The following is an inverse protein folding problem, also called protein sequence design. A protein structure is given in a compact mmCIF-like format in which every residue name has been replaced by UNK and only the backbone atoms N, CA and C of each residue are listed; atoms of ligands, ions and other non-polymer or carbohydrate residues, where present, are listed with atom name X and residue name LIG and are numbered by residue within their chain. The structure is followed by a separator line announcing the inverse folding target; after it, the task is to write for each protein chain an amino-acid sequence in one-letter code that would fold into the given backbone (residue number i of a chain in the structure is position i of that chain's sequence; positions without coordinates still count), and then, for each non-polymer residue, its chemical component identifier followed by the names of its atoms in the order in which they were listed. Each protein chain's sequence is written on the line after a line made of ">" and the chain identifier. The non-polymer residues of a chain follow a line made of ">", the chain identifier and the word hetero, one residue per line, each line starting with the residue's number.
data_IF_840009193006
#
_entry.id   IF_840009193006
#
_cell.length_a   1.000
_cell.length_b   1.000
_cell.length_c   1.000
_cell.angle_alpha   90.00
_cell.angle_beta   90.00
_cell.angle_gamma   90.00
#
_symmetry.space_group_name_H-M   'P 1'
#
loop_
_entity.id
_entity.type
_entity.pdbx_description
1 polymer ?
#
# COMPACT_ATOMS: atom_id res chain seq x y z
N UNK A 1 -2.02 -22.28 31.68
CA UNK A 1 -2.48 -20.80 30.99
C UNK A 1 -1.43 -19.78 30.94
N UNK A 2 -1.13 -19.08 30.06
CA UNK A 2 -0.32 -18.10 29.64
C UNK A 2 -0.32 -16.72 29.73
N UNK A 3 -1.12 -16.45 31.18
CA UNK A 3 -1.54 -15.31 32.09
C UNK A 3 -2.01 -13.82 31.20
N UNK A 4 -2.22 -13.92 30.05
CA UNK A 4 -2.78 -12.96 28.55
C UNK A 4 -4.05 -12.53 29.27
N UNK A 5 -4.03 -11.09 29.86
CA UNK A 5 -5.50 -10.61 29.69
C UNK A 5 -5.22 -9.64 28.25
N UNK A 6 -6.84 -10.11 27.76
CA UNK A 6 -7.19 -8.99 26.46
C UNK A 6 -7.99 -7.68 26.73
N UNK A 7 -7.37 -6.34 25.99
CA UNK A 7 -7.34 -5.62 25.83
C UNK A 7 -8.83 -4.75 25.49
N UNK A 8 -9.93 -5.23 26.22
CA UNK A 8 -11.22 -4.28 25.89
C UNK A 8 -11.12 -3.05 25.00
N UNK A 9 -10.66 -2.26 25.28
CA UNK A 9 -10.45 -0.88 24.97
C UNK A 9 -9.43 -1.18 23.64
N UNK A 10 -9.08 -2.24 23.08
CA UNK A 10 -8.37 -2.07 21.72
C UNK A 10 -8.83 -3.16 21.13
N UNK A 11 -9.75 -4.08 21.16
CA UNK A 11 -10.39 -5.31 20.61
C UNK A 11 -11.48 -4.63 19.89
N UNK A 12 -11.40 -4.56 18.72
CA UNK A 12 -12.54 -3.65 17.78
C UNK A 12 -13.28 -5.28 16.73
N UNK A 13 -14.24 -4.94 16.50
CA UNK A 13 -15.15 -5.89 15.37
C UNK A 13 -15.03 -5.48 14.40
N UNK A 14 -15.15 -5.79 13.01
CA UNK A 14 -15.01 -5.53 11.99
C UNK A 14 -16.00 -6.35 11.08
N UNK A 15 -16.82 -6.54 10.49
CA UNK A 15 -17.79 -7.35 10.23
C UNK A 15 -17.60 -6.92 8.64
N UNK A 16 -17.18 -7.99 7.82
CA UNK A 16 -17.08 -8.43 6.06
C UNK A 16 -18.47 -8.81 6.11
N UNK A 17 -19.53 -8.36 5.14
CA UNK A 17 -20.45 -9.04 4.37
C UNK A 17 -20.26 -9.18 3.38
N UNK A 18 -20.98 -10.26 2.79
CA UNK A 18 -21.20 -10.88 1.38
C UNK A 18 -22.02 -9.89 0.64
N UNK A 19 -21.38 -9.41 -0.57
CA UNK A 19 -22.48 -8.63 -1.54
C UNK A 19 -23.60 -8.58 -1.57
N UNK A 20 -24.75 -7.73 -1.17
CA UNK A 20 -26.39 -7.69 -1.47
C UNK A 20 -26.19 -8.47 -0.09
N UNK A 21 -25.87 -8.40 1.34
CA UNK A 21 -26.30 -8.92 2.18
C UNK A 21 -26.62 -7.56 3.35
N UNK A 22 -27.01 -6.97 3.79
CA UNK A 22 -27.71 -6.28 4.76
C UNK A 22 -28.04 -6.92 6.16
N UNK A 23 -27.43 -7.05 7.22
CA UNK A 23 -27.52 -7.47 8.36
C UNK A 23 -26.85 -6.47 9.52
N UNK A 24 -27.96 -6.40 10.72
CA UNK A 24 -27.27 -5.49 11.69
C UNK A 24 -25.95 -5.94 12.09
N UNK A 25 -25.10 -4.34 12.87
CA UNK A 25 -23.72 -4.90 13.47
C UNK A 25 -24.11 -6.29 14.55
N UNK A 26 -23.21 -6.95 14.66
CA UNK A 26 -23.20 -7.86 15.38
C UNK A 26 -23.42 -7.17 16.75
N UNK A 27 -23.67 -7.91 18.27
CA UNK A 27 -23.45 -7.80 19.04
C UNK A 27 -22.84 -8.43 20.06
N UNK A 28 -21.34 -8.49 19.70
CA UNK A 28 -20.60 -9.06 20.23
C UNK A 28 -19.60 -8.72 21.89
N UNK A 29 -20.07 -9.29 22.73
CA UNK A 29 -19.31 -8.85 23.98
C UNK A 29 -18.75 -9.56 24.76
N UNK A 30 -17.26 -9.19 25.28
CA UNK A 30 -16.31 -10.18 26.24
C UNK A 30 -16.54 -9.92 27.83
N UNK A 31 -16.24 -10.62 28.62
CA UNK A 31 -16.29 -10.52 30.03
C UNK A 31 -17.67 -9.34 30.59
N UNK A 32 -18.81 -9.53 29.73
CA UNK A 32 -20.04 -8.36 30.03
C UNK A 32 -20.09 -7.22 29.29
N UNK A 33 -18.67 -6.86 28.41
CA UNK A 33 -18.56 -5.64 28.00
C UNK A 33 -18.85 -5.51 26.36
N UNK A 34 -19.59 -4.67 26.14
CA UNK A 34 -19.63 -4.90 24.40
C UNK A 34 -18.55 -4.54 23.89
N UNK A 35 -18.21 -5.08 22.71
CA UNK A 35 -17.23 -4.84 21.73
C UNK A 35 -17.33 -3.79 20.91
N UNK A 36 -16.63 -2.79 20.49
CA UNK A 36 -16.89 -1.78 19.61
C UNK A 36 -16.75 -2.63 18.05
N UNK A 37 -17.82 -2.00 17.50
CA UNK A 37 -17.97 -2.27 15.90
C UNK A 37 -17.13 -1.42 15.19
N UNK A 38 -16.63 -1.23 14.35
CA UNK A 38 -15.61 -0.56 13.33
C UNK A 38 -15.66 -0.78 11.62
N UNK A 39 -16.04 0.34 10.47
CA UNK A 39 -15.89 -0.04 9.68
C UNK A 39 -14.81 -0.68 8.20
N UNK A 40 -13.81 0.31 9.86
CA UNK A 40 -12.54 0.33 8.48
C UNK A 40 -11.95 -0.08 10.32
N UNK A 41 -10.64 -1.24 9.73
CA UNK A 41 -9.61 -1.92 10.87
C UNK A 41 -7.96 -1.73 10.15
N UNK A 42 -7.30 -1.88 10.88
CA UNK A 42 -5.95 -1.10 10.87
C UNK A 42 -5.01 -2.99 11.11
N UNK A 43 -4.48 -3.30 10.06
CA UNK A 43 -3.99 -4.72 10.62
C UNK A 43 -3.00 -4.54 10.13
N UNK A 44 -1.39 -4.39 10.63
CA UNK A 44 -0.42 -4.76 10.14
C UNK A 44 0.46 -3.81 9.14
N UNK A 45 -0.29 -3.17 9.38
CA UNK A 45 -0.41 -1.97 7.87
C UNK A 45 -1.48 -1.61 7.12
N UNK A 46 -2.18 -2.54 7.08
CA UNK A 46 -3.25 -2.77 5.78
C UNK A 46 -4.23 -2.15 6.15
N UNK A 47 -4.79 -1.29 5.75
CA UNK A 47 -6.40 -0.76 5.95
C UNK A 47 -7.60 -1.62 5.48
N UNK A 48 -8.05 -2.03 6.41
CA UNK A 48 -9.00 -3.63 6.02
C UNK A 48 -10.43 -2.40 6.12
N UNK A 49 -11.70 -2.92 5.43
CA UNK A 49 -12.79 -2.12 5.24
C UNK A 49 -13.84 -3.09 5.52
N UNK A 50 -15.46 -2.84 5.96
CA UNK A 50 -16.22 -3.54 5.77
C UNK A 50 -17.16 -3.92 4.58
N UNK A 51 -16.91 -3.25 3.60
CA UNK A 51 -17.03 -3.11 2.15
C UNK A 51 -16.16 -4.57 1.34
N UNK A 52 -15.20 -4.70 2.30
CA UNK A 52 -14.05 -5.17 1.23
C UNK A 52 -13.74 -5.13 0.02
N UNK A 53 -13.52 -3.42 -0.28
CA UNK A 53 -12.77 -3.08 -1.44
C UNK A 53 -12.00 -1.94 -1.03
N UNK A 54 -10.94 -2.19 -2.30
CA UNK A 54 -9.52 -2.27 -2.16
C UNK A 54 -8.93 -0.28 -2.37
N UNK A 55 -10.43 0.47 -2.14
CA UNK A 55 -10.22 2.00 -2.42
C UNK A 55 -9.41 2.27 -1.45
N UNK A 56 -9.60 1.74 -0.18
CA UNK A 56 -9.21 2.82 1.18
C UNK A 56 -7.72 1.92 1.48
N UNK A 57 -7.65 0.58 1.05
CA UNK A 57 -6.05 0.78 1.11
C UNK A 57 -5.25 1.12 0.22
N UNK A 58 -5.65 1.43 -0.76
CA UNK A 58 -4.91 2.36 -2.03
C UNK A 58 -4.86 3.63 -1.41
N UNK A 59 -5.61 4.43 -1.10
CA UNK A 59 -5.51 5.52 -0.38
C UNK A 59 -4.50 5.60 0.92
N UNK A 60 -4.45 4.94 1.41
CA UNK A 60 -3.94 4.86 2.69
C UNK A 60 -2.66 4.82 2.26
N UNK A 61 -1.86 3.65 1.44
CA UNK A 61 -0.68 3.37 0.71
C UNK A 61 -0.23 4.97 -0.06
N UNK A 62 -0.76 5.49 -0.54
CA UNK A 62 -0.23 6.52 -1.13
C UNK A 62 -0.28 7.48 -0.10
N UNK A 63 -0.70 7.70 0.67
CA UNK A 63 -0.48 8.74 2.10
C UNK A 63 0.82 8.31 2.59
N UNK A 64 0.90 7.21 2.71
CA UNK A 64 1.98 6.77 3.47
C UNK A 64 3.25 6.87 2.69
N UNK A 65 3.24 6.67 1.46
CA UNK A 65 4.22 6.69 0.81
C UNK A 65 4.53 8.36 0.31
N UNK A 66 3.78 8.78 0.27
CA UNK A 66 3.59 10.85 0.25
C UNK A 66 4.12 10.97 1.13
N UNK A 67 3.62 10.61 2.82
CA UNK A 67 4.59 11.35 4.23
C UNK A 67 5.96 10.78 3.78
N UNK A 68 6.55 9.58 3.64
CA UNK A 68 8.16 8.96 3.69
C UNK A 68 8.81 10.06 2.24
N UNK A 69 7.98 10.14 1.49
CA UNK A 69 8.75 11.08 0.01
C UNK A 69 8.47 12.32 0.80
N UNK A 70 7.92 12.86 1.60
CA UNK A 70 7.79 14.12 2.43
C UNK A 70 8.93 14.45 3.43
N UNK A 71 8.99 13.37 4.67
CA UNK A 71 10.19 13.27 5.13
C UNK A 71 11.78 13.30 4.54
N UNK A 72 11.80 12.96 3.48
CA UNK A 72 13.37 13.16 2.77
C UNK A 72 13.83 14.38 1.82
N UNK A 73 12.43 15.33 1.81
CA UNK A 73 12.53 16.13 1.18
C UNK A 73 13.41 17.05 1.29
N UNK A 74 13.96 17.59 2.56
CA UNK A 74 15.00 18.42 2.24
C UNK A 74 16.68 17.64 2.02
N UNK A 75 16.17 16.53 2.87
CA UNK A 75 17.66 15.92 3.05
C UNK A 75 18.15 15.32 2.23
N UNK A 76 17.33 14.77 0.88
CA UNK A 76 17.43 14.06 -0.21
C UNK A 76 17.51 14.70 -1.18
N UNK A 77 15.79 14.99 -1.46
CA UNK A 77 15.60 15.63 -2.78
C UNK A 77 16.01 16.75 -3.37
N UNK A 78 16.35 17.52 -2.01
CA UNK A 78 16.74 18.73 -2.29
C UNK A 78 17.96 19.27 -1.95
N UNK A 79 19.21 18.13 -1.66
CA UNK A 79 20.35 18.20 -1.80
C UNK A 79 21.03 18.62 -2.61
N UNK A 80 21.96 19.57 -2.74
CA UNK A 80 22.74 19.42 -3.97
C UNK A 80 24.12 18.56 -3.99
N UNK A 81 24.51 17.84 -3.27
CA UNK A 81 25.35 16.57 -3.19
C UNK A 81 24.87 15.16 -3.57
N UNK A 82 23.99 15.39 -3.77
CA UNK A 82 23.00 13.59 -4.01
C UNK A 82 23.03 13.41 -5.05
N UNK A 83 24.05 12.36 -5.92
CA UNK A 83 23.58 12.27 -6.90
C UNK A 83 21.68 11.84 -7.82
N UNK A 84 21.60 11.98 -8.69
CA UNK A 84 20.28 11.22 -8.91
C UNK A 84 20.03 10.04 -8.82
N UNK A 85 21.28 9.18 -9.30
CA UNK A 85 20.99 7.33 -9.03
C UNK A 85 20.68 7.26 -7.55
N UNK A 86 21.53 8.13 -6.75
CA UNK A 86 21.66 7.38 -5.22
C UNK A 86 20.04 8.12 -4.98
N UNK A 87 19.18 9.40 -5.59
CA UNK A 87 18.21 9.76 -4.75
C UNK A 87 17.04 8.79 -5.55
N UNK A 88 17.06 7.85 -6.72
CA UNK A 88 16.39 6.83 -7.65
C UNK A 88 16.39 5.54 -5.94
N UNK A 89 17.92 5.22 -5.81
CA UNK A 89 18.14 4.05 -4.55
C UNK A 89 17.15 4.14 -3.58
N UNK A 90 17.25 5.14 -3.12
CA UNK A 90 16.74 6.14 -2.23
C UNK A 90 15.15 5.72 -1.98
N UNK A 91 14.59 6.19 -2.92
CA UNK A 91 13.36 6.04 -3.62
C UNK A 91 12.66 4.44 -3.50
N UNK A 92 13.28 3.90 -3.96
CA UNK A 92 13.54 2.20 -4.49
C UNK A 92 13.61 1.44 -2.86
N UNK A 93 14.08 1.94 -1.94
CA UNK A 93 14.06 1.40 -0.76
C UNK A 93 13.47 1.77 0.40
N UNK A 94 12.80 3.10 0.37
CA UNK A 94 12.03 3.45 1.14
C UNK A 94 10.24 3.94 0.62
N UNK A 95 10.21 4.62 0.05
CA UNK A 95 8.74 4.93 -1.24
C UNK A 95 8.45 4.13 -1.80
N UNK A 96 8.89 3.33 -2.16
CA UNK A 96 8.27 2.73 -3.21
C UNK A 96 7.83 1.35 -2.74
N UNK A 97 8.43 0.40 -1.18
CA UNK A 97 7.94 -0.30 -0.49
C UNK A 97 6.64 0.07 0.52
N UNK A 98 6.65 1.50 0.48
CA UNK A 98 5.57 1.98 1.54
C UNK A 98 4.17 2.17 0.69
N UNK A 99 4.57 2.12 -0.40
CA UNK A 99 3.41 2.07 -1.45
C UNK A 99 2.84 1.06 -2.35
N UNK A 100 4.08 -0.03 -1.95
CA UNK A 100 3.55 -1.27 -2.44
C UNK A 100 3.17 -2.62 -1.47
N UNK A 101 3.50 -1.74 -0.25
CA UNK A 101 3.48 -2.80 0.79
C UNK A 101 2.19 -3.97 0.73
N UNK A 102 2.16 -5.20 0.96
CA UNK A 102 0.98 -6.48 0.78
C UNK A 102 0.10 -6.27 -0.70
N UNK A 103 0.97 -5.32 -1.69
CA UNK A 103 0.36 -5.50 -3.02
C UNK A 103 0.12 -6.91 -3.97
N UNK A 104 0.61 -8.10 -3.37
CA UNK A 104 0.71 -9.26 -3.60
C UNK A 104 -0.62 -9.91 -3.26
N UNK A 105 -1.37 -9.67 -2.59
CA UNK A 105 -2.53 -10.28 -2.00
C UNK A 105 -3.83 -9.32 -3.00
N UNK A 106 -3.40 -7.85 -3.61
CA UNK A 106 -4.30 -7.28 -4.02
C UNK A 106 -5.11 -7.43 -5.04
N UNK A 107 -6.61 -7.34 -5.52
CA UNK A 107 -7.13 -7.53 -6.79
C UNK A 107 -7.74 -6.07 -7.26
N UNK A 108 -6.54 -5.50 -7.79
CA UNK A 108 -6.38 -4.45 -8.15
C UNK A 108 -7.20 -3.85 -9.37
N UNK A 109 -8.27 -2.84 -9.81
CA UNK A 109 -8.98 -2.72 -10.81
C UNK A 109 -8.53 -1.46 -11.31
N UNK A 110 -8.28 -1.39 -12.87
CA UNK A 110 -7.75 -0.33 -13.34
C UNK A 110 -7.54 1.17 -13.26
N UNK A 111 -8.64 1.52 -12.15
CA UNK A 111 -8.65 2.86 -11.46
C UNK A 111 -7.45 2.83 -10.01
N UNK A 112 -7.14 1.68 -9.43
CA UNK A 112 -6.28 1.54 -8.54
C UNK A 112 -5.36 2.03 -8.94
N UNK A 113 -4.45 0.67 -10.00
CA UNK A 113 -3.08 0.78 -10.79
C UNK A 113 -3.21 2.24 -11.54
N UNK A 114 -4.04 3.17 -12.20
CA UNK A 114 -3.74 4.31 -12.48
C UNK A 114 -3.91 5.48 -11.07
N UNK A 115 -3.90 5.67 -10.01
CA UNK A 115 -4.47 5.91 -9.03
C UNK A 115 -2.43 5.79 -8.71
N UNK A 116 -2.09 4.50 -8.57
CA UNK A 116 -0.84 4.07 -7.45
C UNK A 116 0.28 4.78 -9.18
N UNK A 117 0.02 4.64 -10.23
CA UNK A 117 1.05 5.02 -11.38
C UNK A 117 0.90 6.65 -11.13
N UNK A 118 0.29 7.07 -10.96
CA UNK A 118 0.10 8.62 -11.06
C UNK A 118 0.90 9.01 -10.31
N UNK A 119 1.16 8.95 -8.82
CA UNK A 119 1.96 9.17 -7.23
C UNK A 119 3.57 8.59 -7.65
N UNK A 120 3.71 7.77 -8.03
CA UNK A 120 4.94 6.76 -8.63
C UNK A 120 5.36 8.11 -10.04
N UNK A 121 4.67 7.82 -11.10
CA UNK A 121 5.48 8.77 -11.91
C UNK A 121 5.54 10.24 -11.53
N UNK A 122 4.38 10.69 -10.38
CA UNK A 122 5.20 12.17 -9.74
C UNK A 122 5.87 12.14 -9.41
N UNK A 123 6.53 11.48 -8.19
CA UNK A 123 7.45 11.24 -7.48
C UNK A 123 8.98 11.04 -8.61
N UNK A 124 8.85 10.35 -9.41
CA UNK A 124 10.08 10.00 -10.53
C UNK A 124 10.14 11.60 -11.20
N UNK A 125 8.85 12.54 -11.71
CA UNK A 125 9.28 12.86 -12.36
C UNK A 125 10.03 15.13 -11.02
N UNK A 126 9.98 14.36 -9.91
CA UNK A 126 10.24 15.66 -9.12
C UNK A 126 11.83 14.90 -8.68
N UNK A 127 12.13 13.91 -8.37
CA UNK A 127 13.42 13.11 -8.25
C UNK A 127 14.43 13.59 -9.57
N UNK A 128 14.02 13.29 -10.69
CA UNK A 128 14.80 13.40 -12.17
C UNK A 128 15.07 15.08 -12.67
N UNK A 129 13.79 16.16 -12.10
CA UNK A 129 13.41 17.55 -11.89
C UNK A 129 13.06 17.98 -13.21
N UNK A 130 12.36 17.15 -13.79
CA UNK A 130 11.51 17.17 -15.02
C UNK A 130 10.16 17.97 -14.66
N UNK A 131 10.42 19.12 -15.30
CA UNK A 131 8.89 19.83 -15.52
C UNK A 131 7.85 19.17 -16.34
N UNK A 132 6.90 19.83 -15.84
CA UNK A 132 5.42 19.22 -16.25
C UNK A 132 5.58 20.04 -18.21
N UNK A 133 6.28 21.05 -18.07
CA UNK A 133 5.97 22.31 -19.34
C UNK A 133 7.24 21.37 -20.13
N UNK A 134 7.79 20.70 -20.25
CA UNK A 134 8.75 19.44 -21.24
C UNK A 134 7.96 18.79 -21.31
N UNK A 135 6.76 18.13 -21.52
CA UNK A 135 5.84 17.52 -21.97
C UNK A 135 6.58 15.89 -22.44
N UNK A 136 7.68 15.70 -21.43
CA UNK A 136 7.95 13.97 -21.22
C UNK A 136 7.26 13.15 -21.41
N UNK A 137 7.22 11.96 -21.98
CA UNK A 137 6.53 11.22 -21.94
C UNK A 137 6.72 9.79 -20.93
N UNK A 138 5.18 9.54 -20.48
CA UNK A 138 5.45 8.75 -19.05
C UNK A 138 6.92 7.59 -19.19
N UNK A 139 6.67 6.66 -20.35
CA UNK A 139 7.82 6.07 -20.82
C UNK A 139 8.96 6.12 -20.62
N UNK A 140 9.08 7.58 -20.94
CA UNK A 140 10.88 8.13 -21.41
C UNK A 140 11.09 8.62 -19.74
N UNK A 141 10.09 9.07 -18.51
CA UNK A 141 10.57 8.69 -17.33
C UNK A 141 10.72 7.41 -16.56
N UNK A 142 10.03 6.68 -16.94
CA UNK A 142 10.30 5.43 -16.32
C UNK A 142 11.57 4.43 -16.93
N UNK A 143 11.89 5.00 -17.80
CA UNK A 143 13.46 4.94 -18.48
C UNK A 143 14.70 5.58 -17.72
N UNK A 144 14.51 6.75 -17.82
CA UNK A 144 15.66 7.60 -17.56
C UNK A 144 15.88 7.14 -15.95
N UNK A 145 14.75 6.47 -15.26
CA UNK A 145 14.56 6.09 -14.04
C UNK A 145 15.28 5.01 -13.69
N UNK A 146 15.14 3.79 -14.82
CA UNK A 146 15.54 2.56 -14.60
C UNK A 146 14.68 1.77 -13.95
N UNK A 147 13.15 1.91 -14.06
CA UNK A 147 12.29 1.73 -13.63
C UNK A 147 11.01 1.20 -14.24
N UNK A 148 10.25 0.24 -14.27
CA UNK A 148 9.25 -0.42 -14.96
C UNK A 148 7.89 0.34 -14.19
N UNK A 149 6.73 0.94 -15.05
CA UNK A 149 5.12 1.16 -14.24
C UNK A 149 4.98 -0.04 -12.78
N UNK A 150 3.84 0.66 -12.31
CA UNK A 150 3.27 0.32 -11.11
C UNK A 150 2.62 -1.14 -11.48
N UNK A 151 2.25 -1.27 -12.68
CA UNK A 151 1.36 -2.54 -12.91
C UNK A 151 2.30 -3.54 -13.15
N UNK A 152 3.37 -3.70 -13.96
CA UNK A 152 4.60 -4.96 -14.18
C UNK A 152 4.53 -5.21 -12.37
N UNK A 153 4.99 -3.75 -11.84
CA UNK A 153 5.44 -4.86 -10.08
C UNK A 153 4.60 -5.23 -10.05
N UNK A 154 3.06 -4.98 -9.62
CA UNK A 154 2.04 -5.25 -9.20
C UNK A 154 2.35 -6.83 -9.63
N UNK A 155 2.36 -7.30 -10.65
CA UNK A 155 2.03 -8.27 -11.33
C UNK A 155 3.23 -9.38 -11.18
N UNK A 156 4.40 -8.80 -11.01
CA UNK A 156 5.37 -9.65 -10.73
C UNK A 156 5.33 -9.87 -9.01
N UNK A 157 5.18 -9.09 -8.52
CA UNK A 157 4.88 -9.41 -6.87
C UNK A 157 3.58 -10.74 -6.64
N UNK A 158 2.42 -10.69 -7.36
CA UNK A 158 1.33 -11.85 -7.24
C UNK A 158 2.47 -13.02 -7.68
N UNK A 159 2.84 -12.91 -9.24
CA UNK A 159 3.48 -14.16 -9.60
C UNK A 159 4.34 -14.95 -8.54
N UNK A 160 5.51 -13.69 -7.74
CA UNK A 160 5.92 -14.17 -6.86
C UNK A 160 5.74 -15.44 -5.47
N UNK A 161 4.42 -14.14 -5.49
CA UNK A 161 3.31 -15.09 -4.49
C UNK A 161 2.95 -16.60 -4.63
N UNK A 162 2.23 -16.36 -5.82
CA UNK A 162 1.14 -17.20 -6.06
C UNK A 162 2.50 -19.35 -6.25
N UNK A 163 3.51 -17.97 -6.74
CA UNK A 163 4.63 -19.59 -6.80
C UNK A 163 5.30 -19.77 -5.69
N UNK A 164 5.36 -19.13 -4.43
CA UNK A 164 5.59 -19.29 -3.29
C UNK A 164 4.46 -20.33 -2.63
N UNK A 165 2.95 -20.14 -2.93
CA UNK A 165 2.38 -20.67 -2.17
C UNK A 165 1.87 -21.92 -2.80
N UNK A 166 2.38 -22.11 -4.16
CA UNK A 166 2.13 -23.33 -4.55
C UNK A 166 3.21 -24.23 -4.21
N UNK A 167 4.37 -23.48 -4.07
CA UNK A 167 5.40 -25.14 -3.58
C UNK A 167 5.18 -25.76 -1.99
N UNK A 168 4.48 -24.77 -1.31
CA UNK A 168 3.71 -25.03 0.04
C UNK A 168 2.91 -25.83 -0.04
N UNK A 169 1.97 -26.04 -0.79
CA UNK A 169 0.88 -26.90 -1.11
C UNK A 169 0.92 -28.57 -1.59
N UNK A 170 2.49 -28.34 -2.51
CA UNK A 170 3.06 -29.45 -2.65
C UNK A 170 3.74 -30.63 -1.92
N UNK A 171 4.15 -30.05 -0.42
CA UNK A 171 5.20 -31.14 0.57
C UNK A 171 4.09 -31.37 1.58
N UNK A 172 2.83 -31.12 1.74
CA UNK A 172 1.79 -31.95 2.52
C UNK A 172 1.16 -33.11 1.64
#
# INVERSE_FOLDING_TARGET
>A
MFGLTVSIKKTEVLRQLALNTTRPPPNISMDGNLLNNVDTFKYLGSCINSAANLDDEILCRISRASQAFGRLHTKVWHERGISTRTRLSVYRAVVLPSLLYGCETWTCYRRHIKKLDQFHLRCLRKILRVSWREHVPNQEILRQAGMTGIEAMLNLAQLRWSGHVSRKVIVE
#
